data_IF_526313373058
#
_entry.id   IF_526313373058
#
_cell.length_a   1.000
_cell.length_b   1.000
_cell.length_c   1.000
_cell.angle_alpha   90.00
_cell.angle_beta   90.00
_cell.angle_gamma   90.00
#
_symmetry.space_group_name_H-M   'P 1'
#
loop_
_entity.id
_entity.type
_entity.pdbx_description
1 polymer ?
#
# COMPACT_ATOMS: atom_id res chain seq x y z
N UNK A 1 -1.14 1.78 -25.53
CA UNK A 1 -1.77 1.90 -24.37
C UNK A 1 -0.72 1.89 -23.28
N UNK A 2 -1.17 2.42 -21.96
CA UNK A 2 0.06 3.36 -21.00
C UNK A 2 -0.22 2.53 -19.76
N UNK A 3 -0.97 1.20 -19.73
CA UNK A 3 -0.77 0.46 -18.38
C UNK A 3 1.07 -0.14 -17.80
N UNK A 4 1.08 -0.04 -17.38
CA UNK A 4 3.09 -0.69 -16.85
C UNK A 4 3.15 -2.61 -17.32
N UNK A 5 1.77 -3.24 -17.09
CA UNK A 5 2.02 -4.36 -17.73
C UNK A 5 2.09 -4.39 -19.28
N UNK A 6 1.11 -3.45 -20.35
CA UNK A 6 2.06 -3.19 -21.36
C UNK A 6 3.56 -3.22 -21.96
N UNK A 7 3.78 -2.11 -21.39
CA UNK A 7 4.96 -0.75 -21.80
C UNK A 7 6.12 -1.68 -21.62
N UNK A 8 6.15 -2.17 -20.03
CA UNK A 8 6.81 -2.68 -19.22
C UNK A 8 8.17 -3.63 -19.65
N UNK A 9 7.06 -4.48 -20.31
CA UNK A 9 8.02 -5.93 -21.03
C UNK A 9 8.83 -5.00 -22.46
N UNK A 10 8.08 -4.28 -23.02
CA UNK A 10 9.04 -3.75 -24.14
C UNK A 10 10.27 -2.78 -23.76
N UNK A 11 10.06 -2.51 -22.83
CA UNK A 11 11.46 -0.88 -22.22
C UNK A 11 11.91 -1.86 -21.06
N UNK A 12 11.82 -2.94 -20.60
CA UNK A 12 12.57 -3.43 -19.91
C UNK A 12 14.29 -3.07 -19.13
N UNK A 13 15.19 -3.01 -20.60
CA UNK A 13 16.22 -2.22 -20.76
C UNK A 13 16.35 -0.62 -20.21
N UNK A 14 15.30 -0.07 -20.86
CA UNK A 14 15.21 1.41 -20.29
C UNK A 14 14.86 2.31 -18.79
N UNK A 15 14.38 1.06 -18.41
CA UNK A 15 13.13 1.72 -16.60
C UNK A 15 14.07 0.80 -15.90
N UNK A 16 13.75 1.01 -14.66
CA UNK A 16 14.35 0.29 -13.48
C UNK A 16 13.71 -0.82 -13.23
N UNK A 17 14.45 -1.94 -12.97
CA UNK A 17 13.61 -3.46 -12.31
C UNK A 17 12.30 -3.69 -11.36
N UNK A 18 11.33 -3.70 -12.31
CA UNK A 18 10.14 -4.22 -11.98
C UNK A 18 9.54 -5.25 -11.80
N UNK A 19 8.48 -5.54 -10.58
CA UNK A 19 8.17 -6.72 -10.31
C UNK A 19 6.71 -6.66 -10.00
N UNK A 20 5.90 -7.28 -11.50
CA UNK A 20 3.94 -6.89 -11.48
C UNK A 20 3.51 -8.16 -11.02
N UNK A 21 3.08 -7.64 -9.83
CA UNK A 21 2.20 -8.94 -8.65
C UNK A 21 0.54 -8.15 -9.19
N UNK A 22 -0.10 -9.50 -9.52
CA UNK A 22 -1.31 -9.28 -9.74
C UNK A 22 -2.24 -9.11 -8.27
N UNK A 23 -3.22 -8.13 -8.55
CA UNK A 23 -3.77 -7.90 -7.07
C UNK A 23 -4.69 -9.11 -7.20
N UNK A 24 -5.76 -9.25 -5.97
CA UNK A 24 -6.46 -10.27 -5.86
C UNK A 24 -8.22 -9.24 -6.09
N UNK A 25 -8.92 -9.71 -6.63
CA UNK A 25 -10.09 -9.04 -7.21
C UNK A 25 -10.69 -8.37 -5.44
N UNK A 26 -10.49 -9.19 -4.49
CA UNK A 26 -11.30 -8.62 -3.19
C UNK A 26 -10.33 -7.52 -2.65
N UNK A 27 -9.26 -7.34 -3.39
CA UNK A 27 -8.08 -6.10 -2.67
C UNK A 27 -8.10 -4.61 -3.45
N UNK A 28 -8.44 -5.62 -4.83
CA UNK A 28 -9.16 -4.57 -5.71
C UNK A 28 -10.27 -4.14 -5.55
N UNK A 29 -11.27 -4.26 -5.09
CA UNK A 29 -12.84 -4.02 -4.27
C UNK A 29 -12.90 -3.69 -3.44
N UNK A 30 -11.95 -3.68 -2.69
CA UNK A 30 -11.33 -3.00 -1.18
C UNK A 30 -10.67 -1.16 -1.71
N UNK A 31 -9.89 -1.35 -2.51
CA UNK A 31 -9.58 -0.12 -2.65
C UNK A 31 -10.60 1.10 -3.89
N UNK A 32 -11.32 0.20 -4.70
CA UNK A 32 -12.30 1.49 -5.17
C UNK A 32 -13.89 1.62 -3.86
N UNK A 33 -13.70 1.39 -2.91
CA UNK A 33 -14.87 1.05 -2.14
C UNK A 33 -14.63 2.82 -1.86
N UNK A 34 -16.48 3.39 -1.68
CA UNK A 34 -16.39 4.62 -1.04
C UNK A 34 -16.54 4.61 0.48
N UNK A 35 -15.71 3.38 1.20
CA UNK A 35 -15.79 3.40 2.69
C UNK A 35 -14.64 4.31 3.70
N UNK A 36 -14.62 4.28 4.55
CA UNK A 36 -14.06 5.08 5.37
C UNK A 36 -12.78 4.81 5.28
N UNK A 37 -11.69 5.39 5.08
CA UNK A 37 -9.92 5.12 4.87
C UNK A 37 -9.39 3.75 6.15
N UNK A 38 -9.49 3.08 5.81
CA UNK A 38 -9.05 1.79 6.45
C UNK A 38 -7.71 1.11 5.90
N UNK A 39 -6.66 0.94 6.91
CA UNK A 39 -5.50 0.30 6.65
C UNK A 39 -5.53 -1.42 6.87
N UNK A 40 -5.58 -1.63 5.95
CA UNK A 40 -5.85 -3.61 5.72
C UNK A 40 -4.49 -4.05 6.96
N UNK A 41 -5.27 -4.92 8.00
CA UNK A 41 -4.04 -5.99 8.71
C UNK A 41 -3.04 -6.59 8.11
N UNK A 42 -1.99 -6.43 8.44
CA UNK A 42 -0.55 -7.01 7.93
C UNK A 42 0.36 -7.66 9.11
N UNK A 43 0.84 -9.31 9.07
CA UNK A 43 1.32 -9.55 9.80
C UNK A 43 2.79 -8.53 10.72
N UNK A 44 3.36 -8.02 9.50
CA UNK A 44 4.18 -6.79 9.65
C UNK A 44 4.25 -5.74 10.06
N UNK A 45 2.46 -5.05 10.76
CA UNK A 45 2.17 -4.08 10.15
C UNK A 45 2.52 -3.17 8.98
N UNK A 46 1.67 -1.59 8.83
CA UNK A 46 2.42 -0.75 8.04
C UNK A 46 3.33 -0.25 9.17
N UNK A 47 4.82 -0.11 9.14
CA UNK A 47 5.78 0.79 9.45
C UNK A 47 5.07 2.55 9.97
N UNK A 48 4.85 2.74 8.67
CA UNK A 48 4.08 4.23 8.60
C UNK A 48 3.03 4.60 9.72
N UNK A 49 2.08 3.32 10.20
CA UNK A 49 1.18 3.92 10.95
C UNK A 49 1.85 3.82 12.26
N UNK A 50 3.10 3.34 12.63
CA UNK A 50 3.94 3.48 13.81
C UNK A 50 4.61 5.21 14.13
N UNK A 51 4.57 5.59 13.01
CA UNK A 51 5.37 7.26 13.38
C UNK A 51 4.18 8.36 13.99
N UNK A 52 2.86 7.71 13.96
CA UNK A 52 1.73 8.86 14.46
C UNK A 52 1.67 8.42 16.16
N UNK A 53 2.12 7.27 16.39
CA UNK A 53 2.13 7.02 18.10
C UNK A 53 2.90 7.26 18.63
N UNK A 54 3.82 8.47 18.58
CA UNK A 54 4.40 9.12 19.70
C UNK A 54 3.83 9.19 21.25
N UNK A 55 4.33 8.70 21.95
CA UNK A 55 3.86 8.79 23.39
C UNK A 55 3.53 10.11 23.91
N UNK A 56 2.15 10.16 23.74
CA UNK A 56 1.74 11.38 24.84
C UNK A 56 1.47 10.43 26.00
N UNK A 57 1.85 10.65 26.92
CA UNK A 57 1.82 10.57 28.37
C UNK A 57 0.39 11.32 28.77
N UNK A 58 -0.41 10.57 29.37
CA UNK A 58 -1.48 10.83 30.63
C UNK A 58 -3.12 11.20 29.44
N UNK A 59 -3.64 10.74 29.66
CA UNK A 59 -5.43 10.48 30.13
C UNK A 59 -6.58 10.43 28.60
N UNK A 60 -6.22 9.73 27.77
CA UNK A 60 -7.38 9.56 27.03
C UNK A 60 -7.62 7.97 27.28
N UNK A 61 -8.79 7.55 27.77
CA UNK A 61 -9.99 6.36 28.09
C UNK A 61 -10.27 6.52 26.27
N UNK A 62 -9.06 5.45 25.81
CA UNK A 62 -10.18 5.08 24.54
C UNK A 62 -11.03 3.99 24.75
N UNK A 63 -12.16 5.01 24.59
CA UNK A 63 -13.58 4.21 24.35
C UNK A 63 -13.37 3.59 23.10
N UNK A 64 -14.00 2.10 23.35
CA UNK A 64 -14.53 0.82 22.90
C UNK A 64 -15.30 0.89 21.62
N UNK A 65 -14.51 1.91 20.79
CA UNK A 65 -15.30 2.39 19.82
C UNK A 65 -15.51 1.02 18.75
N UNK A 66 -16.39 0.20 18.42
CA UNK A 66 -17.12 -1.07 17.39
C UNK A 66 -16.29 -0.18 16.15
N UNK A 67 -15.34 -0.24 16.20
CA UNK A 67 -14.47 -0.40 14.63
C UNK A 67 -14.44 -1.66 13.94
N UNK A 68 -15.17 -1.76 12.68
CA UNK A 68 -15.11 -2.72 12.41
C UNK A 68 -13.43 -3.65 12.18
N UNK A 69 -13.69 -4.62 12.29
CA UNK A 69 -12.47 -5.56 12.14
C UNK A 69 -11.60 -5.04 10.73
N UNK A 70 -10.37 -4.59 10.50
CA UNK A 70 -9.37 -4.00 9.58
C UNK A 70 -9.82 -5.55 8.44
N UNK A 71 -9.76 -5.60 6.83
CA UNK A 71 -10.02 -6.37 6.61
C UNK A 71 -8.14 -7.07 6.14
N UNK A 72 -8.10 -8.29 5.56
CA UNK A 72 -7.01 -8.84 5.51
C UNK A 72 -6.69 -9.68 4.19
N UNK A 73 -5.36 -9.65 3.72
CA UNK A 73 -5.43 -9.93 2.37
C UNK A 73 -3.85 -10.54 2.20
N UNK A 74 -3.99 -11.98 2.85
CA UNK A 74 -2.48 -12.82 3.08
C UNK A 74 -2.22 -13.34 2.09
N UNK A 75 -2.22 -13.48 1.08
CA UNK A 75 -2.42 -14.03 -0.33
C UNK A 75 -1.54 -12.86 -1.19
N UNK A 76 -2.02 -11.35 -1.01
CA UNK A 76 -1.68 -9.87 -1.36
C UNK A 76 -0.62 -9.59 -1.08
N UNK A 77 -0.42 -10.02 0.34
CA UNK A 77 0.74 -9.76 1.27
C UNK A 77 1.70 -10.78 1.09
N UNK A 78 1.79 -11.74 1.23
CA UNK A 78 2.73 -12.50 0.99
C UNK A 78 3.30 -12.17 -0.78
N UNK A 79 2.66 -12.19 -1.69
CA UNK A 79 2.90 -11.42 -2.94
C UNK A 79 4.00 -10.55 -2.63
N UNK A 80 3.39 -9.07 -2.53
CA UNK A 80 4.47 -7.69 -2.39
C UNK A 80 5.41 -8.26 -1.13
N UNK A 81 5.66 -8.34 -0.21
CA UNK A 81 6.56 -8.81 0.98
C UNK A 81 7.22 -10.04 -0.04
N UNK A 82 7.53 -10.41 -1.61
CA UNK A 82 8.02 -11.78 -1.89
C UNK A 82 8.91 -10.93 -2.94
N UNK A 83 7.78 -9.70 -3.57
CA UNK A 83 8.32 -8.75 -4.41
C UNK A 83 9.41 -8.19 -3.57
N UNK A 84 8.88 -7.09 -3.55
CA UNK A 84 10.04 -6.45 -2.14
C UNK A 84 11.32 -7.23 -1.82
N UNK A 85 10.92 -7.76 -1.20
CA UNK A 85 12.42 -9.03 -1.21
C UNK A 85 13.60 -8.89 -2.28
N UNK A 86 12.47 -9.56 -3.19
CA UNK A 86 12.96 -9.45 -4.57
C UNK A 86 13.99 -8.45 -5.70
N UNK A 87 13.53 -7.13 -5.06
CA UNK A 87 13.61 -5.88 -5.02
C UNK A 87 14.82 -5.19 -4.48
N UNK A 88 15.26 -6.10 -3.15
CA UNK A 88 16.41 -6.11 -3.07
C UNK A 88 16.16 -5.00 -1.24
N UNK A 89 14.72 -5.29 -0.75
CA UNK A 89 14.23 -4.82 0.64
C UNK A 89 13.42 -3.98 0.57
N UNK A 90 13.85 -2.99 -0.52
CA UNK A 90 12.91 -1.68 -0.68
C UNK A 90 12.56 -1.31 -1.87
N UNK A 91 11.16 -0.72 -2.03
CA UNK A 91 10.50 -0.90 -2.98
C UNK A 91 9.75 0.48 -3.42
N UNK A 92 9.16 0.96 -4.70
CA UNK A 92 8.04 1.95 -4.80
C UNK A 92 7.16 1.45 -5.34
N UNK A 93 5.45 1.21 -4.48
CA UNK A 93 4.22 0.45 -5.44
C UNK A 93 3.95 1.80 -6.21
N UNK A 94 3.22 1.33 -7.64
CA UNK A 94 2.12 1.52 -8.06
C UNK A 94 1.02 0.92 -8.88
N UNK A 95 0.19 0.84 -9.16
CA UNK A 95 -1.21 0.23 -9.82
C UNK A 95 -0.69 0.49 -11.48
N UNK A 96 -1.95 0.18 -12.51
CA UNK A 96 -1.36 0.24 -13.43
C UNK A 96 -0.85 1.40 -14.37
N UNK A 97 -1.27 2.67 -13.63
CA UNK A 97 -1.40 4.24 -14.31
C UNK A 97 -0.62 4.78 -13.64
N UNK A 98 -0.72 4.97 -12.14
CA UNK A 98 -0.93 5.85 -11.15
C UNK A 98 -0.18 5.43 -9.81
N UNK A 99 0.96 6.54 -9.89
CA UNK A 99 1.64 6.21 -8.56
C UNK A 99 0.71 7.06 -6.95
N UNK A 100 0.95 6.57 -5.78
CA UNK A 100 0.12 6.91 -4.53
C UNK A 100 1.01 8.04 -4.10
N UNK A 101 0.96 9.08 -4.92
CA UNK A 101 2.16 10.45 -4.34
C UNK A 101 1.51 11.14 -3.70
N UNK A 102 -0.07 11.34 -3.57
CA UNK A 102 -0.72 12.24 -3.18
C UNK A 102 -1.02 11.64 -1.44
N UNK A 103 -0.61 9.97 -1.35
CA UNK A 103 -0.55 9.57 0.22
C UNK A 103 0.66 9.07 0.72
N UNK A 104 1.47 10.40 -0.09
CA UNK A 104 2.83 10.63 0.75
C UNK A 104 2.85 11.13 2.18
N UNK A 105 2.05 12.33 2.34
CA UNK A 105 2.20 12.86 3.33
C UNK A 105 2.24 11.37 4.92
N UNK A 106 1.81 10.25 4.82
CA UNK A 106 1.72 9.63 5.90
C UNK A 106 3.40 8.96 6.05
N UNK A 107 3.86 8.68 4.73
CA UNK A 107 5.46 8.49 5.28
C UNK A 107 5.98 9.66 5.15
N UNK A 108 6.14 10.39 6.09
CA UNK A 108 7.00 11.53 6.25
C UNK A 108 7.69 12.14 4.12
N UNK A 109 6.54 12.25 3.64
CA UNK A 109 6.77 12.55 1.55
C UNK A 109 7.92 11.64 1.34
N UNK A 110 7.57 10.37 1.68
CA UNK A 110 8.69 9.37 0.91
C UNK A 110 7.83 8.21 0.17
N UNK A 111 8.37 7.34 -0.83
CA UNK A 111 7.04 6.69 -1.46
C UNK A 111 8.12 5.35 -0.89
N UNK A 112 8.95 5.22 -0.58
CA UNK A 112 9.62 4.05 -0.20
C UNK A 112 8.93 3.18 0.42
N UNK A 113 8.71 2.02 0.38
CA UNK A 113 8.00 0.74 1.23
C UNK A 113 8.74 -0.54 1.57
N UNK A 114 9.03 -1.15 2.17
CA UNK A 114 9.75 -2.28 3.15
C UNK A 114 9.02 -3.26 3.40
N UNK A 115 7.90 -3.18 3.19
CA UNK A 115 6.89 -4.29 3.52
C UNK A 115 5.36 -3.78 3.23
N UNK A 116 4.60 -4.99 2.91
CA UNK A 116 3.64 -4.98 2.37
C UNK A 116 2.34 -3.99 3.07
N UNK A 117 2.78 -3.58 4.56
CA UNK A 117 1.76 -3.28 5.46
C UNK A 117 2.17 -1.61 4.86
N UNK A 118 3.51 -1.19 4.45
CA UNK A 118 3.64 0.16 3.90
C UNK A 118 2.80 0.43 2.77
N UNK A 119 3.15 -0.82 1.15
CA UNK A 119 2.31 -0.42 0.62
C UNK A 119 0.80 -0.06 0.52
N UNK A 120 0.16 -1.24 1.55
CA UNK A 120 -1.06 -1.14 1.74
C UNK A 120 -1.93 0.30 2.16
N UNK A 121 -1.01 0.46 3.15
CA UNK A 121 -1.01 2.11 4.21
C UNK A 121 -1.10 2.99 2.83
N UNK A 122 -0.33 3.06 1.87
CA UNK A 122 -0.07 4.36 0.85
C UNK A 122 -1.42 3.83 -0.25
N UNK A 123 -1.73 2.92 -0.72
CA UNK A 123 -2.20 2.64 -1.39
C UNK A 123 -4.05 2.89 -0.88
N UNK A 124 -3.99 2.12 0.03
CA UNK A 124 -5.62 2.68 0.70
C UNK A 124 -6.14 4.08 1.09
N UNK A 125 -4.73 4.98 1.18
CA UNK A 125 -5.05 6.56 1.28
C UNK A 125 -4.80 7.29 -0.04
N UNK A 126 -4.75 6.78 -0.81
CA UNK A 126 -4.43 7.24 -2.18
C UNK A 126 -5.40 7.48 -3.12
N UNK A 127 -6.15 8.43 -3.49
CA UNK A 127 -6.91 8.89 -4.29
C UNK A 127 -6.53 8.77 -5.76
N UNK A 128 -5.32 8.44 -6.41
CA UNK A 128 -4.72 8.21 -7.61
C UNK A 128 -4.63 6.77 -7.72
N UNK A 129 -4.57 6.03 -6.47
CA UNK A 129 -5.22 4.61 -6.54
C UNK A 129 -6.38 4.29 -6.69
N UNK A 130 -7.16 5.04 -6.02
CA UNK A 130 -9.18 4.72 -6.44
C UNK A 130 -9.35 5.09 -7.44
N UNK A 131 -8.57 6.29 -8.47
CA UNK A 131 -8.95 6.27 -9.61
C UNK A 131 -8.41 5.17 -10.81
N UNK A 132 -7.43 4.70 -10.39
CA UNK A 132 -6.77 3.86 -11.19
C UNK A 132 -7.63 2.04 -10.79
N UNK A 133 -8.60 2.17 -10.29
CA UNK A 133 -9.31 0.74 -10.07
C UNK A 133 -10.43 0.59 -10.78
#
# INVERSE_FOLDING_TARGET
QCSICHWYPLNKKHTFKTIVVPASRAFVEFLGSDGPMVIPETAKGARVASRGRTAVDDDCELSDDESAPAPRFPDDEAAVDAAIAELGGVAFCKLNWSAPRDAAWLTGGRLQCECAGDVFALLAASEFARHDV
#
